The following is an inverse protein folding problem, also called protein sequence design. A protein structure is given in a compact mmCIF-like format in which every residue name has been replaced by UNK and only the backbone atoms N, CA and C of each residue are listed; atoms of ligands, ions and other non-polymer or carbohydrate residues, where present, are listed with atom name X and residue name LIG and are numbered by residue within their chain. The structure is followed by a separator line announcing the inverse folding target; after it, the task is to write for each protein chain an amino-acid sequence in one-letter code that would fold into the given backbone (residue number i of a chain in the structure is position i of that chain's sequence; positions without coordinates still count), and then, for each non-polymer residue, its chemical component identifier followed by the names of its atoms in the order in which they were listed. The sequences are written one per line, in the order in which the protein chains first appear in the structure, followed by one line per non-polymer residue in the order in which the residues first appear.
data_IF_917474305335
#
_entry.id   IF_917474305335
#
_cell.length_a   1.000
_cell.length_b   1.000
_cell.length_c   1.000
_cell.angle_alpha   90.00
_cell.angle_beta   90.00
_cell.angle_gamma   90.00
#
_symmetry.space_group_name_H-M   'P 1'
#
loop_
_entity.id
_entity.type
_entity.pdbx_description
1 polymer ?
#
# COMPACT_ATOMS: atom_id res chain seq x y z
N UNK A 1 15.62 12.50 48.55
CA UNK A 1 16.15 13.46 47.09
C UNK A 1 16.03 12.99 45.88
N UNK A 2 15.21 12.27 45.04
CA UNK A 2 14.53 13.13 44.02
C UNK A 2 15.09 14.28 43.31
N UNK A 3 14.81 13.97 42.11
CA UNK A 3 14.97 15.00 41.29
C UNK A 3 14.44 14.07 39.84
N UNK A 4 13.55 14.09 39.43
CA UNK A 4 13.33 13.87 38.17
C UNK A 4 13.89 14.74 36.70
N UNK A 5 14.13 14.01 35.66
CA UNK A 5 13.90 14.63 34.05
C UNK A 5 13.75 13.84 33.25
N UNK A 6 12.82 13.51 32.65
CA UNK A 6 11.81 13.35 31.23
C UNK A 6 12.69 12.53 30.34
N UNK A 7 11.90 11.71 30.52
CA UNK A 7 11.44 10.54 28.95
C UNK A 7 11.01 11.63 28.22
N UNK A 8 10.85 12.03 27.24
CA UNK A 8 9.91 12.44 25.89
C UNK A 8 10.47 12.10 24.97
N UNK A 9 9.51 10.69 24.45
CA UNK A 9 8.80 11.10 22.79
C UNK A 9 9.92 10.37 22.12
N UNK A 10 9.83 8.92 21.66
CA UNK A 10 10.64 8.53 20.28
C UNK A 10 9.46 8.53 19.40
N UNK A 11 9.53 9.87 18.53
CA UNK A 11 8.41 9.57 17.46
C UNK A 11 9.63 8.93 16.64
N UNK A 12 9.05 7.85 15.52
CA UNK A 12 9.47 7.23 14.57
C UNK A 12 9.77 7.80 13.54
N UNK A 13 11.04 8.28 13.45
CA UNK A 13 11.88 8.89 12.00
C UNK A 13 11.50 8.20 10.93
N UNK A 14 11.24 8.43 9.72
CA UNK A 14 10.49 8.21 8.65
C UNK A 14 12.01 8.19 7.72
N UNK A 15 12.54 7.37 7.38
CA UNK A 15 13.93 7.52 6.64
C UNK A 15 14.14 8.66 5.59
N UNK A 16 15.15 9.57 5.70
CA UNK A 16 15.70 10.32 4.77
C UNK A 16 15.28 10.46 3.97
N UNK A 17 15.27 9.56 2.84
CA UNK A 17 15.02 9.09 1.67
C UNK A 17 13.43 8.94 1.13
N UNK A 18 12.63 8.36 2.03
CA UNK A 18 11.43 8.56 1.86
C UNK A 18 10.63 10.07 1.97
N UNK A 19 11.16 11.27 2.64
CA UNK A 19 10.84 12.78 2.60
C UNK A 19 11.28 13.57 1.97
N UNK A 20 12.34 13.24 1.17
CA UNK A 20 12.49 13.74 -0.10
C UNK A 20 11.82 13.49 -1.71
N UNK A 21 11.58 12.46 -1.78
CA UNK A 21 10.80 11.47 -2.60
C UNK A 21 9.10 12.03 -2.90
N UNK A 22 8.93 12.74 -1.28
CA UNK A 22 7.45 12.71 -1.26
C UNK A 22 7.12 13.78 -1.29
N UNK A 23 7.86 15.05 -1.59
CA UNK A 23 7.86 16.53 -2.10
C UNK A 23 8.02 17.27 -3.40
N UNK A 24 8.42 16.03 -4.28
CA UNK A 24 8.15 15.82 -5.47
C UNK A 24 6.91 15.55 -6.38
N UNK A 25 6.03 14.95 -5.54
CA UNK A 25 4.95 14.51 -6.22
C UNK A 25 3.57 15.33 -6.48
N UNK A 26 4.12 17.11 -6.73
CA UNK A 26 3.00 17.75 -6.95
C UNK A 26 2.52 17.57 -8.30
N UNK A 27 1.36 17.44 -8.81
CA UNK A 27 1.43 17.17 -10.23
C UNK A 27 1.10 18.33 -11.06
N UNK A 28 1.29 18.47 -11.99
CA UNK A 28 1.03 19.55 -13.33
C UNK A 28 -0.11 20.60 -13.22
N UNK A 29 -1.22 21.23 -13.12
CA UNK A 29 -1.73 21.50 -13.51
C UNK A 29 -2.84 21.11 -14.89
N UNK A 30 -3.81 21.14 -14.40
CA UNK A 30 -4.92 20.13 -15.54
C UNK A 30 -4.76 21.18 -16.63
N UNK A 31 -3.96 20.61 -17.72
CA UNK A 31 -4.24 20.97 -19.27
C UNK A 31 -5.52 20.64 -20.11
N UNK A 32 -6.42 21.50 -19.80
CA UNK A 32 -7.82 21.06 -20.13
C UNK A 32 -7.45 21.38 -22.16
N UNK A 33 -7.54 20.22 -22.42
CA UNK A 33 -8.08 19.85 -24.16
C UNK A 33 -8.80 18.94 -24.81
N UNK A 34 -9.80 19.82 -25.11
CA UNK A 34 -11.14 18.94 -25.72
C UNK A 34 -12.32 18.16 -25.20
N UNK A 35 -12.64 18.40 -24.61
CA UNK A 35 -14.48 18.80 -24.93
C UNK A 35 -14.84 17.03 -25.12
N UNK A 36 -14.69 15.84 -24.28
CA UNK A 36 -15.11 14.86 -24.40
C UNK A 36 -15.10 14.13 -22.65
N UNK A 37 -15.84 14.88 -22.02
CA UNK A 37 -15.80 13.97 -20.68
C UNK A 37 -16.05 12.46 -20.44
N UNK A 38 -15.32 11.94 -20.67
CA UNK A 38 -15.30 10.35 -19.79
C UNK A 38 -15.21 10.81 -18.54
N UNK A 39 -16.23 10.33 -17.95
CA UNK A 39 -16.56 10.40 -16.39
C UNK A 39 -15.08 9.99 -15.88
N UNK A 40 -14.37 11.26 -15.08
CA UNK A 40 -13.32 10.72 -14.94
C UNK A 40 -13.46 10.32 -13.49
N UNK A 41 -13.33 8.53 -13.32
CA UNK A 41 -13.50 7.99 -12.60
C UNK A 41 -12.02 8.35 -11.75
N UNK A 42 -11.98 8.11 -10.60
CA UNK A 42 -10.76 8.70 -9.65
C UNK A 42 -10.73 7.19 -9.45
N UNK A 43 -9.99 6.39 -10.04
CA UNK A 43 -9.32 5.21 -9.22
C UNK A 43 -8.51 4.75 -8.20
N UNK A 44 -8.04 3.83 -7.24
CA UNK A 44 -7.29 3.71 -6.36
C UNK A 44 -6.92 2.87 -6.62
N UNK A 45 -4.73 2.50 -6.40
CA UNK A 45 -4.28 1.06 -5.98
C UNK A 45 -3.08 1.80 -4.76
N UNK A 46 -3.59 0.66 -4.22
CA UNK A 46 -2.98 1.77 -2.81
C UNK A 46 -2.15 0.09 -2.14
N UNK A 47 -1.34 -0.03 -1.08
CA UNK A 47 -1.12 -1.18 -0.49
C UNK A 47 -1.10 -0.64 1.65
N UNK A 48 -1.80 -1.75 1.87
CA UNK A 48 -2.17 -1.61 3.33
C UNK A 48 -2.70 -2.88 4.06
N UNK A 49 -3.53 -2.63 4.83
CA UNK A 49 -4.18 -3.56 5.81
C UNK A 49 -5.98 -3.12 5.85
N UNK A 50 -6.27 -4.27 5.87
CA UNK A 50 -8.31 -4.10 6.07
C UNK A 50 -7.96 -4.00 7.46
N UNK A 51 -9.34 -3.53 8.31
CA UNK A 51 -9.62 -3.15 9.13
C UNK A 51 -10.95 -3.49 9.52
N UNK A 52 -12.11 -3.84 10.38
CA UNK A 52 -12.92 -4.14 10.25
C UNK A 52 -13.38 -3.73 11.88
N UNK A 53 -14.44 -2.54 11.58
CA UNK A 53 -15.16 -2.25 13.17
C UNK A 53 -16.61 -2.46 13.48
N UNK A 54 -17.24 -2.55 14.49
CA UNK A 54 -18.61 -2.74 15.15
C UNK A 54 -18.86 -0.90 14.92
N UNK A 55 -19.76 -0.88 14.16
CA UNK A 55 -20.57 0.73 14.17
C UNK A 55 -21.49 1.06 15.21
N UNK A 56 -21.58 -0.12 16.30
CA UNK A 56 -22.52 0.10 17.25
C UNK A 56 -22.55 -1.07 17.70
N UNK A 57 -23.07 -1.26 19.32
CA UNK A 57 -23.35 -2.22 20.38
C UNK A 57 -24.37 -3.34 19.64
N UNK A 58 -24.92 -2.68 18.84
CA UNK A 58 -26.44 -4.03 18.41
C UNK A 58 -25.46 -4.80 17.30
N UNK A 59 -24.57 -4.42 16.37
CA UNK A 59 -23.79 -4.99 15.16
C UNK A 59 -23.13 -6.04 16.21
N UNK A 60 -22.03 -5.72 17.20
CA UNK A 60 -21.41 -6.46 18.08
C UNK A 60 -22.25 -7.38 19.02
N UNK A 61 -23.49 -7.25 19.52
CA UNK A 61 -23.95 -7.96 20.52
C UNK A 61 -24.63 -9.45 19.23
N UNK A 62 -25.04 -8.79 18.33
CA UNK A 62 -25.60 -9.65 17.14
C UNK A 62 -24.08 -10.84 16.57
N UNK A 63 -22.92 -10.49 16.46
CA UNK A 63 -21.84 -11.03 16.23
C UNK A 63 -21.70 -11.95 17.02
N UNK A 64 -21.63 -11.49 18.18
CA UNK A 64 -21.31 -12.24 19.59
C UNK A 64 -22.40 -13.33 19.67
N UNK A 65 -23.81 -13.09 19.67
CA UNK A 65 -24.39 -14.37 19.47
C UNK A 65 -23.99 -15.62 18.26
N UNK A 66 -24.34 -14.95 16.85
CA UNK A 66 -23.39 -15.41 16.08
C UNK A 66 -22.22 -16.16 16.16
N UNK A 67 -21.36 -15.46 16.74
CA UNK A 67 -20.30 -16.52 17.10
C UNK A 67 -20.89 -17.62 18.28
N UNK A 68 -21.18 -17.67 19.25
CA UNK A 68 -22.08 -18.61 20.08
C UNK A 68 -22.22 -19.65 19.57
N UNK A 69 -23.46 -19.33 18.45
CA UNK A 69 -24.03 -20.49 17.44
C UNK A 69 -22.88 -21.36 16.49
N UNK A 70 -21.51 -20.76 16.09
CA UNK A 70 -21.05 -21.39 15.23
C UNK A 70 -19.81 -21.65 15.76
N UNK A 71 -19.44 -21.76 17.70
CA UNK A 71 -19.09 -22.17 18.60
C UNK A 71 -16.89 -21.44 18.39
N UNK A 72 -16.76 -20.40 17.93
CA UNK A 72 -16.02 -19.12 18.44
C UNK A 72 -15.94 -18.92 19.78
N UNK A 73 -14.88 -18.83 20.11
CA UNK A 73 -14.10 -18.39 21.42
C UNK A 73 -14.50 -16.54 21.27
N UNK A 74 -15.45 -16.18 21.89
CA UNK A 74 -15.56 -15.18 22.12
C UNK A 74 -15.68 -14.26 23.44
N UNK A 75 -14.63 -14.70 24.16
CA UNK A 75 -14.15 -14.53 25.74
C UNK A 75 -13.45 -12.62 25.84
N UNK A 76 -13.23 -12.57 24.47
CA UNK A 76 -12.68 -11.13 24.36
C UNK A 76 -13.90 -10.03 24.20
N UNK A 77 -14.47 -10.72 24.33
CA UNK A 77 -16.24 -9.55 24.09
C UNK A 77 -17.64 -9.35 25.41
N UNK A 78 -17.12 -10.19 26.11
CA UNK A 78 -17.65 -10.33 27.64
C UNK A 78 -18.13 -9.11 27.99
N UNK A 79 -17.04 -8.36 28.19
CA UNK A 79 -17.23 -7.04 28.81
C UNK A 79 -17.61 -5.58 28.29
N UNK A 80 -17.84 -5.73 27.15
CA UNK A 80 -18.70 -4.69 26.06
C UNK A 80 -19.42 -4.38 26.15
N UNK A 81 -20.10 -3.50 26.91
CA UNK A 81 -21.60 -3.05 27.39
C UNK A 81 -21.74 -1.69 27.74
N UNK A 82 -20.60 -0.37 26.93
CA UNK A 82 -20.92 0.86 26.38
C UNK A 82 -20.39 1.00 25.22
N UNK A 83 -20.40 2.18 24.74
CA UNK A 83 -19.80 3.20 23.44
C UNK A 83 -18.07 3.30 23.85
N UNK A 84 -17.96 3.58 25.11
CA UNK A 84 -16.31 3.76 25.69
C UNK A 84 -15.36 2.48 25.68
N UNK A 85 -16.27 1.20 26.16
CA UNK A 85 -15.91 -0.41 25.62
C UNK A 85 -15.75 -0.32 24.34
N UNK A 86 -16.97 -0.41 23.59
CA UNK A 86 -16.84 -1.07 22.04
C UNK A 86 -15.81 0.00 20.96
N UNK A 87 -15.45 1.11 21.59
CA UNK A 87 -14.38 1.49 21.07
C UNK A 87 -12.72 1.51 21.31
N UNK A 88 -12.66 1.25 22.19
CA UNK A 88 -11.86 0.15 23.16
C UNK A 88 -11.60 -0.80 22.48
N UNK A 89 -12.48 -1.85 22.02
CA UNK A 89 -12.40 -3.18 21.55
C UNK A 89 -11.98 -2.88 20.00
N UNK A 90 -12.67 -1.89 19.55
CA UNK A 90 -12.63 -1.31 17.95
C UNK A 90 -11.14 -1.01 17.65
N UNK A 91 -10.27 -0.59 18.83
CA UNK A 91 -8.82 -0.09 18.41
C UNK A 91 -7.81 -1.34 18.64
N UNK A 92 -8.35 -2.62 19.43
CA UNK A 92 -7.50 -3.56 19.61
C UNK A 92 -7.31 -4.33 18.41
N UNK A 93 -5.73 -4.33 17.54
CA UNK A 93 -5.53 -5.23 16.72
C UNK A 93 -5.67 -6.53 17.38
N UNK A 94 -6.10 -7.51 18.52
CA UNK A 94 -6.65 -8.91 18.14
C UNK A 94 -7.68 -8.98 17.86
N UNK A 95 -8.61 -7.97 17.72
CA UNK A 95 -10.09 -8.43 17.39
C UNK A 95 -10.17 -9.04 16.11
N UNK A 96 -9.49 -8.80 15.35
CA UNK A 96 -9.33 -8.98 13.59
C UNK A 96 -9.10 -10.38 13.45
N UNK A 97 -8.28 -11.49 14.12
CA UNK A 97 -8.60 -12.70 14.51
C UNK A 97 -9.78 -12.91 14.91
N UNK A 98 -10.41 -12.43 15.70
CA UNK A 98 -11.40 -13.17 16.03
C UNK A 98 -12.79 -12.80 15.29
N UNK A 99 -12.55 -11.49 14.19
CA UNK A 99 -13.78 -11.05 13.43
C UNK A 99 -13.24 -12.43 12.30
N UNK A 100 -12.26 -12.49 11.58
CA UNK A 100 -11.92 -13.34 10.67
C UNK A 100 -12.58 -14.71 11.08
N UNK A 101 -11.98 -15.31 12.39
CA UNK A 101 -12.64 -16.50 12.52
C UNK A 101 -14.28 -16.73 12.65
N UNK A 102 -15.17 -15.53 13.15
CA UNK A 102 -16.99 -15.46 13.82
C UNK A 102 -17.10 -15.04 11.79
N UNK A 103 -16.78 -14.11 11.43
CA UNK A 103 -17.31 -13.83 9.91
C UNK A 103 -17.16 -14.81 8.79
N UNK A 104 -16.12 -15.79 9.03
CA UNK A 104 -15.58 -16.70 7.72
C UNK A 104 -17.00 -17.77 7.53
N UNK A 105 -17.74 -17.79 8.95
CA UNK A 105 -18.80 -18.81 8.77
C UNK A 105 -19.89 -18.35 7.89
N UNK A 106 -20.24 -19.12 6.63
CA UNK A 106 -21.40 -18.08 6.13
C UNK A 106 -22.92 -17.68 6.35
N UNK A 107 -23.09 -18.40 7.77
CA UNK A 107 -23.89 -17.98 8.31
C UNK A 107 -24.18 -16.59 9.01
N UNK A 108 -22.93 -16.06 8.94
CA UNK A 108 -22.80 -14.89 9.43
C UNK A 108 -22.37 -13.91 9.00
N UNK A 109 -22.55 -14.17 8.01
CA UNK A 109 -21.81 -12.96 6.29
C UNK A 109 -22.93 -11.48 6.60
N UNK A 110 -23.84 -12.25 7.24
CA UNK A 110 -24.85 -10.59 7.23
C UNK A 110 -24.53 -9.88 8.39
N UNK A 111 -23.85 -9.67 9.08
CA UNK A 111 -22.98 -9.43 10.19
C UNK A 111 -22.06 -8.47 9.36
N UNK A 112 -21.15 -9.24 8.88
CA UNK A 112 -19.90 -8.64 7.72
C UNK A 112 -20.75 -7.45 6.94
N UNK A 113 -22.19 -7.14 6.51
CA UNK A 113 -22.38 -6.50 6.02
C UNK A 113 -22.91 -5.08 6.68
N UNK A 114 -23.12 -5.43 8.00
CA UNK A 114 -22.79 -4.02 8.52
C UNK A 114 -22.02 -3.44 9.14
N UNK A 115 -20.56 -4.20 8.81
CA UNK A 115 -19.54 -3.74 9.38
C UNK A 115 -19.34 -2.42 9.04
N UNK A 116 -18.30 -1.37 9.18
CA UNK A 116 -17.66 -0.75 8.92
C UNK A 116 -16.20 -0.64 8.63
N UNK A 117 -16.28 -1.36 7.29
CA UNK A 117 -14.50 -1.73 6.94
C UNK A 117 -13.63 -0.21 6.66
N UNK A 118 -12.26 -0.37 6.87
CA UNK A 118 -11.86 0.80 6.77
C UNK A 118 -10.17 0.16 6.33
N UNK A 119 -9.65 0.74 4.99
CA UNK A 119 -8.52 0.57 4.90
C UNK A 119 -7.58 1.57 5.09
N UNK A 120 -5.77 0.69 5.92
CA UNK A 120 -5.58 1.40 6.63
C UNK A 120 -4.05 1.51 6.00
N UNK A 121 -3.64 2.81 5.71
CA UNK A 121 -2.55 2.71 4.49
C UNK A 121 -0.96 1.75 5.44
N UNK A 122 0.32 1.41 4.54
CA UNK A 122 1.41 1.40 5.04
C UNK A 122 1.92 1.85 6.65
N UNK A 123 1.69 3.14 7.16
CA UNK A 123 1.60 4.12 7.97
C UNK A 123 1.00 3.47 9.28
N UNK A 124 -0.14 2.73 8.59
CA UNK A 124 -1.81 2.83 9.92
C UNK A 124 -2.51 3.70 9.69
N UNK A 125 -2.43 4.95 9.00
CA UNK A 125 -3.03 5.90 8.84
C UNK A 125 -4.41 5.42 8.18
N UNK A 126 -5.92 5.51 8.57
CA UNK A 126 -6.89 5.01 8.22
C UNK A 126 -7.33 5.96 6.92
N UNK A 127 -7.38 5.66 6.14
CA UNK A 127 -7.31 6.59 4.68
C UNK A 127 -8.52 6.24 3.95
N UNK A 128 -9.07 5.28 3.86
CA UNK A 128 -10.45 5.04 2.93
C UNK A 128 -11.42 4.06 3.96
N UNK A 129 -13.08 4.45 3.81
CA UNK A 129 -13.84 3.75 3.89
C UNK A 129 -14.17 2.81 2.77
N UNK A 130 -14.42 1.49 2.56
CA UNK A 130 -14.69 0.41 1.72
C UNK A 130 -15.95 -0.09 1.65
N UNK A 131 -16.49 0.07 0.81
CA UNK A 131 -17.65 -0.91 -0.19
C UNK A 131 -17.75 -1.77 -0.82
N UNK A 132 -18.77 -2.41 -0.99
CA UNK A 132 -18.67 -3.38 -1.32
C UNK A 132 -19.97 -3.68 -2.57
N UNK A 133 -20.00 -4.30 -3.71
CA UNK A 133 -21.44 -4.33 -4.12
C UNK A 133 -21.97 -5.72 -4.21
N UNK A 134 -20.91 -6.63 -3.84
CA UNK A 134 -20.97 -7.95 -3.97
C UNK A 134 -20.90 -8.89 -2.73
N UNK A 135 -21.36 -9.89 -2.90
CA UNK A 135 -20.60 -10.69 -1.47
C UNK A 135 -19.46 -11.56 -1.89
N UNK A 136 -18.90 -11.10 -3.43
CA UNK A 136 -17.03 -12.39 -3.25
C UNK A 136 -16.31 -10.98 -2.67
N UNK A 137 -16.59 -9.58 -2.77
CA UNK A 137 -16.07 -8.46 -2.38
C UNK A 137 -15.71 -8.85 -1.04
N UNK A 138 -16.95 -8.79 -0.40
CA UNK A 138 -17.07 -9.14 1.02
C UNK A 138 -16.57 -9.73 1.41
N UNK A 139 -16.43 -11.14 0.85
CA UNK A 139 -15.63 -12.31 1.32
C UNK A 139 -14.12 -12.40 1.11
N UNK A 140 -13.52 -11.39 -0.01
CA UNK A 140 -12.29 -11.15 0.43
C UNK A 140 -11.83 -10.02 1.22
N UNK A 141 -12.58 -9.57 1.92
CA UNK A 141 -12.31 -8.09 3.17
C UNK A 141 -12.30 -9.15 4.07
N UNK A 142 -13.17 -10.46 4.46
CA UNK A 142 -12.97 -11.15 5.66
C UNK A 142 -12.05 -12.09 5.54
N UNK A 143 -11.53 -12.32 4.13
CA UNK A 143 -10.36 -13.21 4.14
C UNK A 143 -8.92 -12.49 4.35
N UNK A 144 -9.05 -11.24 4.17
CA UNK A 144 -7.65 -10.26 4.64
C UNK A 144 -7.54 -10.05 5.92
N UNK A 145 -8.53 -9.86 6.52
CA UNK A 145 -8.27 -10.02 8.41
C UNK A 145 -7.61 -11.65 8.80
N UNK A 146 -7.97 -12.50 8.21
CA UNK A 146 -7.34 -13.51 8.29
C UNK A 146 -5.21 -13.14 8.22
N UNK A 147 -5.68 -12.54 7.08
CA UNK A 147 -3.99 -12.78 7.24
C UNK A 147 -3.01 -11.98 7.80
N UNK A 148 -2.61 -12.45 8.72
CA UNK A 148 -1.76 -11.97 10.01
C UNK A 148 -0.25 -11.15 9.50
N UNK A 149 -0.21 -10.36 9.66
CA UNK A 149 0.69 -9.19 9.16
C UNK A 149 0.83 -9.06 7.99
N UNK A 150 0.59 -9.33 7.45
CA UNK A 150 0.28 -9.06 5.61
C UNK A 150 -0.84 -8.41 5.18
N UNK A 151 0.12 -7.43 4.56
CA UNK A 151 -0.44 -6.72 3.93
C UNK A 151 -1.42 -6.98 2.51
N UNK A 152 -2.54 -5.81 2.08
CA UNK A 152 -3.07 -5.83 0.83
C UNK A 152 -3.01 -5.40 -0.25
N UNK A 153 -2.96 -5.86 -1.47
CA UNK A 153 -3.29 -4.41 -2.62
C UNK A 153 -4.76 -3.99 -2.54
N UNK A 154 -5.06 -3.00 -2.60
CA UNK A 154 -6.84 -2.74 -2.38
C UNK A 154 -6.87 -1.69 -3.74
N UNK A 155 -7.76 -2.43 -4.97
CA UNK A 155 -8.10 -1.74 -6.26
C UNK A 155 -9.56 -1.74 -6.06
N UNK A 156 -9.54 0.25 -6.32
CA UNK A 156 -10.94 0.20 -6.26
C UNK A 156 -11.10 1.37 -6.99
N UNK A 157 -12.48 2.45 -6.61
CA UNK A 157 -12.70 3.52 -7.47
C UNK A 157 -13.39 4.12 -6.39
N UNK A 158 -12.75 5.69 -6.36
CA UNK A 158 -13.11 6.35 -5.39
C UNK A 158 -15.04 6.72 -6.07
N UNK A 159 -15.75 6.85 -4.88
CA UNK A 159 -17.20 7.41 -4.95
C UNK A 159 -17.56 8.43 -4.76
N UNK A 160 -18.29 9.74 -5.24
CA UNK A 160 -19.01 10.54 -5.22
C UNK A 160 -18.86 11.09 -3.57
N UNK A 161 -19.69 10.07 -2.62
CA UNK A 161 -19.35 10.30 -1.11
C UNK A 161 -18.03 10.21 -0.13
N UNK A 162 -16.87 10.22 -0.81
CA UNK A 162 -15.74 10.00 -0.47
C UNK A 162 -15.16 8.28 0.43
N UNK A 163 -16.52 7.43 -0.18
CA UNK A 163 -16.12 5.58 0.19
C UNK A 163 -15.29 4.85 -1.30
N UNK A 164 -14.68 4.82 -0.65
CA UNK A 164 -13.96 2.94 -2.09
C UNK A 164 -14.81 2.12 -2.26
N UNK A 165 -15.44 2.02 -3.76
CA UNK A 165 -16.23 0.81 -4.19
C UNK A 165 -14.54 0.04 -4.59
N UNK A 166 -14.78 -0.99 -3.78
CA UNK A 166 -13.54 -1.95 -3.69
C UNK A 166 -13.83 -3.13 -4.56
N UNK A 167 -13.45 -3.39 -6.33
CA UNK A 167 -12.91 -4.29 -6.82
C UNK A 167 -12.30 -5.70 -6.72
N UNK A 168 -11.09 -5.17 -5.97
CA UNK A 168 -9.90 -6.27 -6.09
C UNK A 168 -9.18 -6.09 -4.20
N UNK A 169 -9.01 -7.10 -3.56
CA UNK A 169 -7.69 -6.73 -2.30
C UNK A 169 -7.35 -8.23 -2.97
N UNK A 170 -5.31 -7.73 -3.38
CA UNK A 170 -4.48 -8.88 -3.83
C UNK A 170 -3.65 -8.74 -2.63
N UNK A 171 -3.82 -10.30 -1.71
CA UNK A 171 -2.36 -10.54 -1.03
C UNK A 171 -1.11 -9.93 -1.66
N UNK A 172 -0.42 -9.65 -0.92
CA UNK A 172 1.04 -8.63 -1.64
C UNK A 172 1.82 -10.35 -1.59
N UNK A 173 1.61 -11.33 -0.76
CA UNK A 173 2.80 -12.28 -1.13
C UNK A 173 2.32 -13.15 -2.61
N UNK A 174 1.41 -12.87 -2.71
CA UNK A 174 0.91 -13.29 -4.46
C UNK A 174 1.42 -12.47 -5.84
N UNK A 175 1.51 -11.38 -5.59
CA UNK A 175 2.36 -10.29 -6.94
C UNK A 175 3.57 -11.19 -7.47
N UNK A 176 3.75 -10.47 -8.61
CA UNK A 176 5.25 -11.33 -9.09
C UNK A 176 6.22 -10.81 -8.51
N UNK A 177 6.27 -9.57 -7.31
CA UNK A 177 7.41 -9.47 -7.05
C UNK A 177 7.90 -10.60 -5.27
N UNK A 178 7.02 -10.63 -4.27
CA UNK A 178 6.88 -11.37 -3.55
C UNK A 178 7.05 -13.32 -3.88
N UNK A 179 6.26 -13.22 -5.29
CA UNK A 179 6.79 -14.79 -5.75
C UNK A 179 7.87 -14.63 -6.34
N UNK A 180 8.71 -14.24 -7.05
CA UNK A 180 10.12 -14.35 -7.29
C UNK A 180 11.07 -14.76 -5.94
N UNK A 181 10.22 -14.99 -4.84
CA UNK A 181 11.11 -15.01 -3.66
C UNK A 181 12.34 -14.27 -3.39
N UNK A 182 12.56 -13.18 -4.05
CA UNK A 182 13.74 -12.40 -4.30
C UNK A 182 14.95 -12.29 -2.45
N UNK A 183 13.53 -12.10 -2.13
CA UNK A 183 14.22 -12.27 -0.38
C UNK A 183 14.37 -13.67 0.35
N UNK A 184 14.27 -14.82 -0.41
CA UNK A 184 14.50 -16.15 0.53
C UNK A 184 15.99 -16.60 0.24
N UNK A 185 16.70 -16.02 -0.63
CA UNK A 185 18.28 -16.11 -0.83
C UNK A 185 18.56 -14.50 -0.48
N UNK A 186 18.34 -13.71 -0.31
CA UNK A 186 19.26 -11.81 -0.40
C UNK A 186 20.24 -12.27 0.95
N UNK A 187 21.28 -11.61 0.55
CA UNK A 187 21.76 -11.33 1.94
C UNK A 187 21.29 -10.05 2.46
N UNK A 188 21.74 -9.75 3.38
CA UNK A 188 21.66 -8.50 4.34
C UNK A 188 21.34 -7.45 3.74
N UNK A 189 22.49 -7.19 3.13
CA UNK A 189 22.17 -5.80 2.14
C UNK A 189 20.94 -5.55 0.83
N UNK A 190 20.67 -7.05 0.26
CA UNK A 190 19.39 -7.19 -0.46
C UNK A 190 18.37 -7.06 0.22
N UNK A 191 17.74 -7.45 1.17
CA UNK A 191 17.03 -7.38 2.20
C UNK A 191 16.95 -5.59 2.61
N UNK A 192 17.55 -5.18 3.00
CA UNK A 192 17.99 -3.75 3.53
C UNK A 192 17.19 -2.62 2.30
N UNK A 193 17.72 -3.03 1.11
CA UNK A 193 17.10 -2.00 0.03
C UNK A 193 16.14 -2.35 -0.53
N UNK A 194 15.61 -3.41 -0.38
CA UNK A 194 14.13 -4.13 -0.85
C UNK A 194 13.13 -3.05 0.13
N UNK A 195 13.30 -3.36 1.46
CA UNK A 195 12.45 -2.57 2.37
C UNK A 195 12.79 -0.89 2.18
N UNK A 196 13.91 -0.40 1.70
CA UNK A 196 13.68 0.49 1.41
C UNK A 196 13.28 1.18 0.14
N UNK A 197 13.09 0.77 -0.78
CA UNK A 197 13.04 1.15 -2.09
C UNK A 197 11.29 0.52 -1.97
N UNK A 198 10.74 -0.47 -0.81
CA UNK A 198 9.32 -0.31 -0.56
C UNK A 198 8.68 0.51 0.13
N UNK A 199 9.46 1.62 0.98
CA UNK A 199 8.87 2.24 2.10
C UNK A 199 8.36 3.90 1.18
N UNK A 200 9.02 3.69 -0.15
CA UNK A 200 8.39 4.82 -1.04
C UNK A 200 6.71 4.37 -1.43
N UNK A 201 6.10 3.55 -0.83
CA UNK A 201 4.46 3.07 -0.89
C UNK A 201 4.28 3.72 0.28
N UNK A 202 4.54 4.82 0.99
CA UNK A 202 3.99 5.37 1.85
C UNK A 202 3.27 6.94 1.60
N UNK A 203 1.79 6.55 0.96
CA UNK A 203 1.29 7.19 0.10
C UNK A 203 -0.47 6.61 0.16
N UNK A 204 -1.37 6.89 -0.41
CA UNK A 204 -2.85 6.69 -0.12
C UNK A 204 -3.24 6.19 -1.45
N UNK A 205 -2.62 5.93 -2.85
CA UNK A 205 -3.03 5.32 -3.97
C UNK A 205 -3.71 6.38 -4.51
N UNK A 206 -4.35 6.92 -4.52
CA UNK A 206 -5.06 8.34 -5.18
C UNK A 206 -4.55 8.76 -6.30
N UNK A 207 -3.50 9.15 -6.66
CA UNK A 207 -2.89 10.16 -7.27
C UNK A 207 -2.56 9.48 -8.24
N UNK A 208 -2.29 9.28 -9.66
CA UNK A 208 -1.85 8.55 -11.03
C UNK A 208 -0.43 7.83 -10.80
N UNK A 209 0.28 8.61 -9.96
CA UNK A 209 1.83 8.53 -9.75
C UNK A 209 1.85 8.09 -8.44
N UNK A 210 1.22 8.47 -7.43
CA UNK A 210 1.41 7.01 -6.16
C UNK A 210 0.40 5.61 -6.88
N UNK A 211 -0.38 5.49 -7.87
CA UNK A 211 -0.98 4.04 -8.33
C UNK A 211 0.17 3.09 -9.17
N UNK A 212 0.55 4.12 -9.86
CA UNK A 212 2.02 3.57 -10.85
C UNK A 212 3.40 3.39 -10.21
N UNK A 213 3.09 3.98 -8.81
CA UNK A 213 4.70 3.72 -7.86
C UNK A 213 4.36 2.45 -7.29
N UNK A 214 3.13 2.35 -6.70
CA UNK A 214 2.40 1.41 -6.05
C UNK A 214 2.73 0.19 -6.94
N UNK A 215 2.01 0.02 -7.91
CA UNK A 215 2.32 -1.10 -8.43
C UNK A 215 3.69 -1.27 -9.45
N UNK A 216 4.40 -0.52 -9.13
CA UNK A 216 6.16 -0.97 -10.09
C UNK A 216 6.79 -1.51 -8.85
N UNK A 217 6.22 -1.30 -7.49
CA UNK A 217 7.36 -1.74 -6.03
C UNK A 217 6.77 -3.25 -5.93
N UNK A 218 5.64 -3.74 -6.53
CA UNK A 218 5.18 -5.16 -6.34
C UNK A 218 5.04 -6.11 -7.46
N UNK A 219 5.11 -5.18 -8.61
CA UNK A 219 5.16 -5.88 -10.26
C UNK A 219 6.53 -6.13 -10.90
N UNK A 220 7.48 -5.30 -10.16
CA UNK A 220 8.54 -5.24 -11.13
C UNK A 220 9.79 -5.44 -10.26
N UNK A 221 10.27 -6.95 -10.55
CA UNK A 221 11.28 -7.22 -9.68
C UNK A 221 13.03 -6.88 -9.98
N UNK A 222 12.83 -5.94 -11.62
CA UNK A 222 13.63 -6.00 -12.17
C UNK A 222 14.10 -4.40 -11.24
N UNK A 223 13.60 -3.80 -10.54
CA UNK A 223 13.68 -2.59 -9.68
C UNK A 223 14.39 -2.66 -8.64
N UNK A 224 14.15 -4.02 -8.16
CA UNK A 224 15.15 -4.59 -6.72
C UNK A 224 16.35 -5.17 -7.24
N UNK A 225 16.24 -6.02 -8.83
CA UNK A 225 17.64 -6.76 -9.04
C UNK A 225 18.83 -5.71 -9.82
N UNK A 226 18.33 -4.67 -10.57
CA UNK A 226 18.78 -3.95 -11.44
C UNK A 226 19.81 -2.82 -10.06
N UNK A 227 18.64 -2.27 -9.63
CA UNK A 227 19.36 -1.83 -8.20
C UNK A 227 19.96 -1.79 -6.69
N UNK A 228 19.93 -3.26 -6.92
CA UNK A 228 21.22 -4.20 -6.52
C UNK A 228 22.36 -4.50 -6.97
N UNK A 229 22.38 -4.66 -7.96
CA UNK A 229 23.08 -4.56 -8.91
C UNK A 229 24.59 -2.57 -9.08
N UNK A 230 23.85 -1.86 -9.23
CA UNK A 230 24.20 -0.83 -8.98
C UNK A 230 24.58 -0.43 -7.97
N UNK A 231 24.20 -0.76 -7.01
CA UNK A 231 24.63 -0.34 -5.46
C UNK A 231 25.41 -1.31 -4.96
N UNK A 232 25.41 -2.39 -5.15
CA UNK A 232 26.19 -3.53 -4.18
C UNK A 232 27.24 -4.24 -5.91
N UNK A 233 26.93 -3.98 -6.98
CA UNK A 233 28.06 -4.90 -7.89
C UNK A 233 28.95 -3.33 -8.94
N UNK A 234 29.22 -2.96 -7.89
CA UNK A 234 30.30 -1.59 -8.51
C UNK A 234 31.00 -2.33 -9.59
N UNK A 235 31.48 -1.65 -10.46
CA UNK A 235 32.86 -2.33 -11.05
C UNK A 235 34.09 -1.72 -10.08
N UNK A 236 34.98 -2.05 -9.96
CA UNK A 236 36.37 -1.34 -9.60
C UNK A 236 37.18 -0.36 -10.55
N UNK A 237 36.80 -1.12 -11.55
CA UNK A 237 37.70 -0.25 -12.67
C UNK A 237 36.45 0.37 -13.75
N UNK A 238 35.49 1.00 -13.62
CA UNK A 238 34.51 1.47 -14.01
C UNK A 238 34.55 2.87 -13.12
N UNK A 239 33.87 4.30 -13.99
CA UNK A 239 33.17 5.59 -13.54
C UNK A 239 32.88 5.90 -12.26
N UNK A 240 32.43 4.72 -11.42
CA UNK A 240 32.08 4.90 -10.46
C UNK A 240 32.32 3.58 -9.35
N UNK A 241 33.53 3.30 -8.57
CA UNK A 241 34.26 1.87 -8.37
C UNK A 241 33.64 2.00 -7.00
N UNK A 242 32.52 2.59 -6.10
CA UNK A 242 32.36 2.44 -4.97
C UNK A 242 30.60 2.11 -4.90
N UNK A 243 30.60 2.16 -5.99
CA UNK A 243 28.92 1.89 -6.50
C UNK A 243 27.72 2.93 -6.11
N UNK A 244 26.75 3.09 -6.42
CA UNK A 244 25.92 4.32 -7.08
C UNK A 244 24.92 3.81 -5.09
N UNK A 245 24.18 4.83 -5.06
CA UNK A 245 23.00 4.98 -3.69
C UNK A 245 21.41 6.02 -4.62
N UNK A 246 20.46 5.14 -4.64
CA UNK A 246 19.26 5.97 -4.58
C UNK A 246 19.42 7.26 -4.79
N UNK A 247 18.59 8.32 -4.94
CA UNK A 247 18.64 9.60 -4.42
C UNK A 247 17.51 9.94 -4.68
N UNK A 248 16.74 9.63 -5.51
CA UNK A 248 15.48 10.08 -5.78
C UNK A 248 14.71 9.07 -6.73
N UNK A 249 13.15 9.32 -6.50
CA UNK A 249 12.69 8.48 -7.17
C UNK A 249 10.87 9.69 -8.00
N UNK A 250 11.31 10.07 -9.27
CA UNK A 250 10.10 10.84 -10.01
C UNK A 250 9.08 9.81 -10.42
N UNK A 251 7.51 10.83 -10.36
CA UNK A 251 6.94 10.01 -11.22
C UNK A 251 6.25 11.13 -12.35
N UNK A 252 6.40 10.44 -13.46
CA UNK A 252 5.73 11.37 -14.77
C UNK A 252 4.93 11.14 -15.28
N UNK A 253 3.74 11.34 -15.38
CA UNK A 253 2.56 10.92 -16.27
C UNK A 253 2.23 12.11 -16.76
N UNK A 254 1.68 11.63 -17.99
CA UNK A 254 1.88 11.72 -19.51
C UNK A 254 0.57 11.23 -20.38
N UNK A 255 -0.18 11.40 -21.15
CA UNK A 255 -1.02 11.15 -22.46
C UNK A 255 -0.43 10.53 -23.07
N UNK A 256 -0.52 9.20 -23.66
CA UNK A 256 0.35 9.01 -24.72
C UNK A 256 -0.83 8.40 -25.74
N UNK A 257 -1.74 9.15 -26.91
CA UNK A 257 -2.90 8.91 -27.38
C UNK A 257 -3.79 8.84 -26.08
N UNK A 258 -4.59 7.47 -26.31
CA UNK A 258 -5.97 7.11 -25.51
C UNK A 258 -5.65 7.02 -23.72
N UNK A 259 -4.00 6.56 -23.75
CA UNK A 259 -3.40 6.09 -22.21
C UNK A 259 -2.81 7.13 -21.43
N UNK A 260 -3.13 6.92 -20.31
CA UNK A 260 -2.55 7.91 -19.48
C UNK A 260 -1.38 7.07 -18.85
N UNK A 261 -0.31 7.43 -19.14
CA UNK A 261 0.82 6.49 -18.51
C UNK A 261 1.58 7.50 -17.71
N UNK A 262 2.41 6.60 -17.07
CA UNK A 262 3.37 6.93 -15.66
C UNK A 262 4.98 6.56 -16.05
N UNK A 263 5.62 7.32 -16.07
CA UNK A 263 6.72 6.59 -16.37
C UNK A 263 7.63 6.93 -14.74
N UNK A 264 7.88 5.97 -13.84
CA UNK A 264 8.84 5.99 -12.74
C UNK A 264 10.31 5.33 -13.01
N UNK A 265 10.55 7.06 -12.49
CA UNK A 265 12.20 6.83 -12.76
C UNK A 265 13.03 7.26 -11.47
N UNK A 266 13.70 6.25 -11.66
CA UNK A 266 14.69 5.81 -10.41
C UNK A 266 16.50 6.36 -10.55
N UNK A 267 16.74 7.52 -9.71
CA UNK A 267 18.06 8.35 -10.13
C UNK A 267 18.48 8.26 -9.06
N UNK A 268 19.92 7.44 -9.52
CA UNK A 268 20.90 7.20 -8.85
C UNK A 268 22.30 8.03 -8.77
N UNK A 269 23.04 8.21 -8.06
CA UNK A 269 24.46 9.18 -8.07
C UNK A 269 25.34 8.42 -7.38
N UNK A 270 26.21 8.56 -8.20
CA UNK A 270 27.58 7.45 -7.38
C UNK A 270 27.99 8.21 -6.27
N UNK A 271 28.74 7.02 -5.29
CA UNK A 271 29.48 7.37 -3.97
C UNK A 271 30.47 7.67 -4.19
N UNK A 272 30.99 9.00 -3.57
CA UNK A 272 31.72 9.76 -3.61
C UNK A 272 32.38 10.48 -5.33
N UNK A 273 31.15 10.13 -6.03
CA UNK A 273 31.75 10.47 -7.46
C UNK A 273 30.75 11.59 -8.33
N UNK A 274 30.67 12.15 -9.14
CA UNK A 274 29.20 12.63 -10.00
C UNK A 274 29.07 12.09 -10.53
N UNK A 275 29.10 10.77 -10.90
CA UNK A 275 28.39 10.09 -11.92
C UNK A 275 26.55 10.10 -11.56
N UNK A 276 25.74 10.45 -12.57
CA UNK A 276 24.63 10.14 -12.26
C UNK A 276 24.12 9.18 -13.23
N UNK A 277 23.11 8.09 -12.84
CA UNK A 277 22.16 7.11 -13.58
C UNK A 277 20.92 7.32 -13.06
N UNK A 278 20.20 7.41 -14.52
CA UNK A 278 18.60 7.24 -14.83
C UNK A 278 18.12 6.11 -14.85
N UNK A 279 17.50 5.37 -14.85
CA UNK A 279 16.68 4.33 -14.91
C UNK A 279 15.04 4.14 -14.84
N UNK A 280 13.98 3.65 -15.69
CA UNK A 280 12.50 4.06 -15.48
C UNK A 280 11.50 2.38 -16.06
N UNK A 281 10.51 2.48 -15.17
CA UNK A 281 9.51 2.08 -15.73
C UNK A 281 8.43 2.27 -15.81
N UNK A 282 7.58 1.92 -16.73
CA UNK A 282 6.20 2.75 -17.99
C UNK A 282 5.11 1.97 -17.30
N UNK A 283 4.36 2.49 -16.96
CA UNK A 283 2.77 1.95 -16.51
C UNK A 283 2.29 2.62 -17.02
N UNK A 284 0.38 1.95 -17.05
CA UNK A 284 -0.68 2.18 -17.81
C UNK A 284 -0.97 2.81 -16.79
N UNK A 285 -1.88 3.41 -16.54
CA UNK A 285 -3.15 3.96 -15.04
C UNK A 285 -3.89 4.84 -15.45
N UNK A 286 -4.29 4.24 -17.10
CA UNK A 286 -5.68 4.64 -18.08
C UNK A 286 -7.06 4.24 -16.77
N UNK A 287 -7.13 3.02 -16.54
CA UNK A 287 -8.13 2.37 -16.13
C UNK A 287 -7.96 2.00 -14.61
N UNK A 288 -8.82 0.84 -13.88
CA UNK A 288 -8.59 1.00 -13.08
C UNK A 288 -7.88 0.00 -12.41
N UNK A 289 -7.31 -1.04 -13.17
CA UNK A 289 -5.93 -1.94 -13.51
C UNK A 289 -4.77 -1.22 -14.02
N UNK A 290 -3.71 -1.34 -13.09
CA UNK A 290 -2.81 -1.08 -13.54
C UNK A 290 -1.94 -2.01 -14.22
N UNK A 291 -0.97 -1.51 -15.35
CA UNK A 291 -0.40 -3.14 -16.15
C UNK A 291 0.86 -2.23 -16.37
N UNK A 292 1.71 -3.39 -16.46
CA UNK A 292 2.96 -2.47 -17.25
C UNK A 292 3.56 -2.85 -18.35
N UNK A 293 4.09 -1.21 -19.37
CA UNK A 293 4.22 -0.91 -20.45
C UNK A 293 6.49 -1.29 -20.95
N UNK A 294 6.75 -0.86 -19.84
CA UNK A 294 8.47 -0.95 -19.89
C UNK A 294 8.79 -1.49 -18.48
N UNK A 295 9.33 -2.63 -18.64
CA UNK A 295 10.24 -3.17 -17.30
C UNK A 295 10.96 -2.80 -17.10
N UNK A 296 12.37 -1.88 -17.31
CA UNK A 296 13.26 -1.47 -16.87
C UNK A 296 13.86 -1.18 -17.94
N UNK A 297 14.09 0.55 -17.90
CA UNK A 297 15.28 0.78 -19.39
C UNK A 297 16.14 2.00 -18.63
N UNK A 298 17.18 2.85 -19.48
CA UNK A 298 18.04 3.48 -19.18
C UNK A 298 17.28 4.57 -19.44
N UNK A 299 16.95 5.96 -18.84
CA UNK A 299 16.53 6.58 -18.73
C UNK A 299 17.67 7.54 -19.07
N UNK A 300 17.35 8.65 -20.06
CA UNK A 300 17.98 9.38 -20.63
C UNK A 300 17.50 11.31 -20.38
N UNK A 301 17.62 12.12 -19.49
CA UNK A 301 16.78 13.70 -19.65
C UNK A 301 17.09 14.18 -20.85
N UNK A 302 15.87 14.55 -21.35
CA UNK A 302 16.42 15.48 -22.68
C UNK A 302 16.41 16.69 -22.25
N UNK A 303 17.83 17.69 -22.62
CA UNK A 303 18.15 18.72 -21.98
C UNK A 303 17.58 19.49 -23.04
#
# INVERSE_FOLDING_TARGET
MMTDLNQQNNQQQVPAIAQRALSTLSEPERLVENGHYAETHEYIYVVGHISGYFPNLSIEKEFYQACLLTGVDVSSLKDVDDDVALTRLNQDTSLHSLLYQGLSHKDNEYVAREMDWLFLNVDNNDIYTMITDSDDSLMQFIAALGLKDQQVIMQGQMMPDGRVLVSNLIPVKSTPVNKSHIDLNANQQLKELIEEIRSLNANDGARNADRALNYVLYNNKRVFEESYSLCYKANPAGPNPNGYQLVNVEVMTSWSGERLVSKVIFNYQGINTSAKQSWYTTVDVTGEYPFMLVEWKRFLPQF
#
